data_IF_282608576842
#
_entry.id   IF_282608576842
#
_cell.length_a   1.000
_cell.length_b   1.000
_cell.length_c   1.000
_cell.angle_alpha   90.00
_cell.angle_beta   90.00
_cell.angle_gamma   90.00
#
_symmetry.space_group_name_H-M   'P 1'
#
loop_
_entity.id
_entity.type
_entity.pdbx_description
1 polymer ?
#
# COMPACT_ATOMS: atom_id res chain seq x y z
N UNK A 1 7.07 5.87 -1.56
CA UNK A 1 8.12 6.37 -2.91
C UNK A 1 8.30 7.85 -3.09
N UNK A 2 9.06 8.48 -4.30
CA UNK A 2 9.02 9.46 -4.72
C UNK A 2 7.33 10.23 -5.35
N UNK A 3 6.82 11.05 -4.62
CA UNK A 3 5.52 11.66 -4.88
C UNK A 3 4.43 11.03 -4.36
N UNK A 4 4.64 10.16 -3.26
CA UNK A 4 3.90 9.44 -2.53
C UNK A 4 2.82 10.34 -0.96
N UNK A 5 2.19 10.06 -0.74
CA UNK A 5 1.27 10.87 0.38
C UNK A 5 2.65 10.93 1.35
N UNK A 6 3.39 10.00 2.12
CA UNK A 6 4.14 10.38 3.06
C UNK A 6 5.15 11.29 2.73
N UNK A 7 6.09 11.70 1.87
CA UNK A 7 7.02 12.68 1.30
C UNK A 7 5.89 14.14 1.51
N UNK A 8 5.34 14.31 0.95
CA UNK A 8 4.40 15.64 0.87
C UNK A 8 3.67 16.00 2.18
N UNK A 9 2.99 14.80 2.98
CA UNK A 9 2.80 15.69 4.03
C UNK A 9 3.64 15.83 5.41
N UNK A 10 5.10 15.14 4.87
CA UNK A 10 6.64 15.26 5.78
C UNK A 10 6.83 16.69 5.20
N UNK A 11 7.01 16.97 3.90
CA UNK A 11 6.83 18.32 3.66
C UNK A 11 6.39 18.99 4.11
N UNK A 12 4.74 19.40 4.40
CA UNK A 12 3.96 20.28 4.57
C UNK A 12 4.32 20.47 6.06
N UNK A 13 4.16 19.18 6.84
CA UNK A 13 4.64 19.42 8.20
C UNK A 13 5.65 20.40 8.60
N UNK A 14 7.07 20.15 7.83
CA UNK A 14 8.41 20.88 8.03
C UNK A 14 8.01 22.35 7.80
N UNK A 15 7.33 22.57 6.49
CA UNK A 15 6.45 24.01 6.32
C UNK A 15 5.76 24.17 7.25
N UNK A 16 5.21 23.93 7.88
CA UNK A 16 3.85 24.54 8.64
C UNK A 16 2.66 24.62 7.85
N UNK A 17 3.03 23.77 7.23
CA UNK A 17 1.25 24.12 6.24
C UNK A 17 0.67 22.70 6.78
N UNK A 18 -0.62 22.72 6.58
CA UNK A 18 -1.80 21.85 6.84
C UNK A 18 -1.28 20.91 6.27
N UNK A 19 -1.53 19.07 6.53
CA UNK A 19 -1.41 18.22 6.17
C UNK A 19 -2.88 17.89 4.96
N UNK A 20 -2.85 17.73 3.70
CA UNK A 20 -3.69 17.42 2.62
C UNK A 20 -4.33 16.14 2.91
N UNK A 21 -5.89 16.10 3.10
CA UNK A 21 -5.52 14.40 2.81
C UNK A 21 -7.13 14.72 2.00
N UNK A 22 -7.15 13.86 1.04
CA UNK A 22 -8.77 13.68 -0.23
C UNK A 22 -9.80 12.85 0.73
N UNK A 23 -9.58 12.18 1.31
CA UNK A 23 -10.74 11.20 2.42
C UNK A 23 -10.05 10.56 3.35
N UNK A 24 -10.48 11.10 4.30
CA UNK A 24 -10.10 10.40 5.92
C UNK A 24 -10.47 8.84 5.80
N UNK A 25 -11.59 8.28 5.31
CA UNK A 25 -11.97 7.21 5.03
C UNK A 25 -11.32 6.11 4.28
N UNK A 26 -10.51 6.59 3.43
CA UNK A 26 -9.79 6.01 2.11
C UNK A 26 -8.52 5.43 3.25
N UNK A 27 -9.23 3.71 2.09
CA UNK A 27 -7.79 2.99 3.21
C UNK A 27 -6.40 2.43 1.85
N UNK A 28 -5.67 2.51 2.23
CA UNK A 28 -4.14 1.78 1.02
C UNK A 28 -3.54 0.58 1.93
N UNK A 29 -2.94 -0.06 0.72
CA UNK A 29 -1.89 -0.55 1.58
C UNK A 29 -0.37 -0.24 1.32
N UNK A 30 0.27 -0.31 2.80
CA UNK A 30 1.16 -0.08 2.95
C UNK A 30 2.23 -1.02 2.72
N UNK A 31 3.57 -0.47 1.98
CA UNK A 31 4.76 -1.89 2.00
C UNK A 31 6.13 -0.75 1.97
N UNK A 32 6.65 -1.52 2.94
CA UNK A 32 7.97 -0.44 2.42
C UNK A 32 8.70 -0.85 1.18
N UNK A 33 9.89 -0.30 0.79
CA UNK A 33 10.83 -0.57 -0.19
C UNK A 33 11.55 -2.30 -0.42
N UNK A 34 12.03 -2.16 0.66
CA UNK A 34 12.61 -3.33 0.68
C UNK A 34 11.42 -4.51 0.89
N UNK A 35 10.56 -4.53 1.19
CA UNK A 35 9.30 -5.81 0.75
C UNK A 35 9.04 -5.85 -0.41
N UNK A 36 9.24 -4.74 -1.17
CA UNK A 36 8.45 -4.99 -2.57
C UNK A 36 9.85 -5.18 -3.57
N UNK A 37 10.83 -4.93 -3.22
CA UNK A 37 12.51 -5.44 -3.89
C UNK A 37 12.15 -7.15 -3.25
N UNK A 38 12.37 -7.08 -2.39
CA UNK A 38 12.19 -8.94 -1.88
C UNK A 38 11.01 -9.43 -2.98
N UNK A 39 10.07 -9.04 -2.84
CA UNK A 39 8.82 -9.97 -3.65
C UNK A 39 8.97 -9.68 -4.90
N UNK A 40 9.81 -8.78 -5.33
CA UNK A 40 10.67 -8.82 -6.70
C UNK A 40 11.69 -9.72 -7.23
N UNK A 41 12.39 -10.28 -6.05
CA UNK A 41 13.66 -10.48 -6.68
C UNK A 41 12.70 -12.22 -6.08
N UNK A 42 12.06 -12.45 -5.24
CA UNK A 42 11.43 -13.79 -5.12
C UNK A 42 10.39 -14.35 -6.39
N UNK A 43 9.85 -13.58 -7.00
CA UNK A 43 8.89 -13.63 -8.62
C UNK A 43 9.98 -13.82 -9.22
N UNK A 44 10.77 -13.40 -9.50
CA UNK A 44 11.95 -13.30 -10.32
C UNK A 44 12.82 -14.98 -10.55
N UNK A 45 12.79 -15.48 -9.01
CA UNK A 45 13.24 -16.82 -9.17
C UNK A 45 12.34 -17.95 -8.96
N UNK A 46 10.67 -17.31 -8.62
CA UNK A 46 10.30 -18.79 -8.80
C UNK A 46 9.06 -18.54 -10.20
N UNK A 47 9.04 -17.72 -11.45
CA UNK A 47 8.17 -17.43 -12.57
C UNK A 47 8.39 -18.56 -13.04
N UNK A 48 7.50 -18.74 -14.24
CA UNK A 48 7.48 -19.59 -15.15
C UNK A 48 6.83 -19.03 -16.46
N UNK A 49 6.11 -17.97 -15.88
CA UNK A 49 5.36 -17.24 -17.28
C UNK A 49 3.83 -16.89 -16.80
N UNK A 50 3.55 -15.54 -16.65
CA UNK A 50 1.98 -15.04 -16.70
C UNK A 50 1.52 -15.26 -14.96
N UNK A 51 2.28 -15.51 -14.20
CA UNK A 51 1.75 -15.39 -12.91
C UNK A 51 1.68 -14.14 -12.32
N UNK A 52 0.90 -13.62 -11.73
CA UNK A 52 0.88 -12.46 -10.83
C UNK A 52 1.30 -12.44 -9.14
N UNK A 53 2.07 -11.83 -8.67
CA UNK A 53 2.73 -12.31 -7.38
C UNK A 53 2.19 -10.77 -6.97
N UNK A 54 1.17 -11.16 -5.45
CA UNK A 54 0.96 -9.59 -4.83
C UNK A 54 1.28 -9.98 -3.16
N UNK A 55 2.35 -8.83 -2.53
CA UNK A 55 2.15 -9.07 -1.25
C UNK A 55 1.67 -9.03 -0.25
N UNK A 56 1.41 -9.78 0.77
CA UNK A 56 0.35 -10.01 1.76
C UNK A 56 0.72 -8.75 2.66
N UNK A 57 -0.05 -7.74 2.64
CA UNK A 57 0.09 -5.85 3.21
C UNK A 57 -1.05 -5.43 4.26
N UNK A 58 -0.82 -5.11 5.01
CA UNK A 58 -1.64 -4.31 5.92
C UNK A 58 -2.04 -3.53 5.45
N UNK A 59 -3.88 -2.81 5.53
CA UNK A 59 -4.26 -1.78 5.16
C UNK A 59 -4.47 -0.72 6.15
N UNK A 60 -4.40 0.32 6.06
CA UNK A 60 -4.71 1.39 7.16
C UNK A 60 -5.37 2.43 6.77
N UNK A 61 -6.50 3.18 7.47
CA UNK A 61 -6.81 4.39 6.88
C UNK A 61 -6.28 5.55 6.87
N UNK A 62 -6.71 6.43 6.27
CA UNK A 62 -5.78 7.66 5.88
C UNK A 62 -5.80 8.29 6.95
N UNK A 63 -7.08 8.23 8.27
CA UNK A 63 -7.24 9.24 9.14
C UNK A 63 -5.88 8.37 10.34
N UNK A 64 -5.79 6.86 10.54
CA UNK A 64 -4.79 6.34 10.94
C UNK A 64 -3.44 6.96 10.78
N UNK A 65 -3.10 7.64 9.20
CA UNK A 65 -1.48 8.22 8.97
C UNK A 65 -1.72 9.77 9.31
N UNK A 66 -2.95 10.56 9.53
CA UNK A 66 -2.96 11.43 9.69
C UNK A 66 -2.03 11.76 11.31
N UNK A 67 -3.16 10.49 12.28
CA UNK A 67 -3.03 10.70 13.62
C UNK A 67 -1.19 10.09 13.79
N UNK A 68 -0.96 9.52 12.69
CA UNK A 68 1.01 9.12 12.98
C UNK A 68 1.47 10.50 12.65
N UNK A 69 1.24 11.46 11.76
CA UNK A 69 1.80 12.72 11.64
C UNK A 69 1.63 13.25 12.63
N UNK A 70 0.70 13.75 13.73
CA UNK A 70 0.54 14.32 14.74
C UNK A 70 1.38 13.87 16.07
N UNK A 71 1.49 12.56 15.99
CA UNK A 71 2.07 11.90 17.12
C UNK A 71 3.58 12.07 17.01
N UNK A 72 4.22 12.13 15.20
CA UNK A 72 5.55 12.38 15.12
C UNK A 72 5.69 13.66 15.26
N UNK A 73 4.68 14.70 15.04
CA UNK A 73 4.99 16.13 15.31
C UNK A 73 5.60 16.32 16.43
N UNK A 74 4.69 15.71 17.21
CA UNK A 74 4.88 16.01 19.00
C UNK A 74 6.27 15.80 19.30
N UNK A 75 6.80 14.29 18.62
CA UNK A 75 8.16 13.61 19.42
C UNK A 75 9.28 14.87 18.61
N UNK A 76 9.14 15.37 17.58
CA UNK A 76 10.11 16.60 16.60
C UNK A 76 9.61 17.58 17.57
N UNK A 77 9.26 17.99 18.77
CA UNK A 77 8.40 18.92 19.15
C UNK A 77 8.31 20.39 18.19
N UNK A 78 7.31 19.82 16.80
CA UNK A 78 7.29 20.75 16.00
C UNK A 78 5.29 21.39 16.41
N UNK A 79 5.03 22.38 15.62
CA UNK A 79 3.73 22.74 15.86
C UNK A 79 2.69 21.60 15.17
N UNK A 80 1.57 21.41 15.73
CA UNK A 80 0.33 20.03 15.97
C UNK A 80 0.12 20.89 14.45
N UNK A 81 0.01 20.15 13.27
CA UNK A 81 -0.43 20.55 11.87
C UNK A 81 -1.54 20.17 11.78
N UNK A 82 -2.62 21.21 11.37
CA UNK A 82 -4.20 21.68 11.03
C UNK A 82 -4.28 20.38 9.79
N UNK A 83 -5.33 20.07 9.38
CA UNK A 83 -5.74 18.84 8.64
C UNK A 83 -6.88 19.47 7.66
N UNK A 84 -6.24 19.50 6.08
CA UNK A 84 -7.54 20.32 5.41
C UNK A 84 -8.02 19.02 4.42
N UNK A 85 -9.31 19.01 4.66
CA UNK A 85 -9.73 17.81 3.53
C UNK A 85 -10.04 18.55 2.20
N UNK A 86 -9.42 18.21 1.15
CA UNK A 86 -9.45 18.42 -0.44
C UNK A 86 -10.46 18.10 -1.06
N UNK A 87 -10.86 17.03 -0.74
CA UNK A 87 -11.78 16.04 -1.43
C UNK A 87 -10.97 15.09 -2.29
N UNK A 88 -11.96 14.46 -2.78
CA UNK A 88 -11.30 13.01 -4.10
C UNK A 88 -11.26 13.39 -5.09
N UNK A 89 -10.21 12.98 -5.58
CA UNK A 89 -9.79 13.22 -6.81
C UNK A 89 -10.60 12.59 -7.79
N UNK A 90 -10.82 12.58 -9.35
CA UNK A 90 -11.49 11.98 -9.94
C UNK A 90 -10.10 10.38 -10.47
N UNK A 91 -11.00 9.24 -10.65
CA UNK A 91 -10.75 8.29 -10.49
C UNK A 91 -9.95 7.35 -9.20
N UNK A 92 -9.45 8.02 -8.16
CA UNK A 92 -9.31 7.22 -6.56
C UNK A 92 -10.50 6.61 -6.50
N UNK A 93 -9.97 5.50 -5.88
CA UNK A 93 -11.04 4.47 -5.13
C UNK A 93 -10.65 5.06 -3.26
N UNK A 94 -12.06 4.83 -3.16
CA UNK A 94 -11.89 4.85 -1.51
C UNK A 94 -11.43 2.89 -0.50
N UNK A 95 -11.51 2.12 -1.06
CA UNK A 95 -10.38 0.76 -0.63
C UNK A 95 -9.91 0.12 -2.06
N UNK A 96 -8.71 -0.14 -1.92
CA UNK A 96 -7.79 -0.47 -3.04
C UNK A 96 -8.43 -2.58 -2.72
N UNK A 97 -8.43 -3.31 -3.60
CA UNK A 97 -8.57 -4.78 -3.98
C UNK A 97 -6.85 -5.23 -4.25
N UNK A 98 -6.71 -5.89 -3.35
CA UNK A 98 -5.58 -7.05 -4.09
C UNK A 98 -6.04 -7.93 -5.10
N UNK A 99 -7.04 -8.86 -4.35
CA UNK A 99 -7.85 -9.74 -4.90
C UNK A 99 -9.03 -9.77 -5.63
N UNK A 100 -9.35 -10.19 -6.51
CA UNK A 100 -10.91 -10.47 -7.02
C UNK A 100 -11.18 -11.80 -7.11
N UNK A 101 -12.61 -12.15 -6.46
CA UNK A 101 -13.23 -13.61 -6.08
C UNK A 101 -12.79 -14.58 -7.03
N UNK A 102 -13.06 -13.86 -8.82
CA UNK A 102 -12.96 -14.83 -9.47
C UNK A 102 -11.17 -15.54 -9.73
N UNK A 103 -10.46 -14.81 -8.94
CA UNK A 103 -8.81 -15.66 -8.86
C UNK A 103 -8.71 -16.60 -8.02
N UNK A 104 -9.86 -16.83 -6.83
CA UNK A 104 -9.70 -17.46 -5.92
C UNK A 104 -9.21 -18.53 -6.44
N UNK A 105 -9.89 -19.48 -7.04
CA UNK A 105 -9.51 -20.70 -7.83
C UNK A 105 -7.96 -20.78 -8.44
N UNK A 106 -7.24 -20.19 -8.44
CA UNK A 106 -6.13 -20.00 -9.02
C UNK A 106 -5.54 -19.18 -8.51
N UNK A 107 -5.17 -18.76 -7.00
CA UNK A 107 -4.56 -18.21 -5.78
C UNK A 107 -3.68 -19.64 -5.21
N UNK A 108 -2.57 -19.55 -4.85
CA UNK A 108 -1.37 -19.65 -4.49
C UNK A 108 -1.29 -18.54 -3.10
N UNK A 109 -0.73 -19.95 -1.94
CA UNK A 109 -0.74 -18.68 -0.87
C UNK A 109 0.81 -19.19 -0.25
N UNK A 110 1.68 -18.13 -0.65
CA UNK A 110 2.93 -18.32 0.21
C UNK A 110 2.94 -17.84 1.95
N UNK A 111 3.13 -17.94 2.77
CA UNK A 111 3.80 -17.18 3.93
C UNK A 111 3.85 -15.48 3.35
N UNK A 112 4.32 -14.67 3.00
CA UNK A 112 5.05 -14.01 2.46
C UNK A 112 3.34 -12.92 1.28
N UNK A 113 3.07 -13.93 0.48
CA UNK A 113 2.55 -13.39 -0.69
C UNK A 113 1.41 -14.28 -1.32
N UNK A 114 0.53 -13.91 -2.02
CA UNK A 114 -0.17 -14.71 -3.38
C UNK A 114 0.76 -14.60 -4.29
N UNK A 115 0.11 -15.69 -4.97
CA UNK A 115 0.23 -15.70 -6.65
C UNK A 115 -0.84 -16.01 -7.23
N UNK A 116 -1.49 -15.29 -8.38
CA UNK A 116 -2.63 -15.66 -9.06
C UNK A 116 -2.13 -16.32 -10.25
N UNK A 117 -2.33 -17.77 -10.50
CA UNK A 117 -1.77 -18.56 -11.64
C UNK A 117 -2.69 -18.44 -12.74
N UNK A 118 -2.08 -18.75 -14.03
CA UNK A 118 -2.56 -18.41 -15.17
C UNK A 118 -3.16 -19.95 -15.57
N UNK A 119 -2.81 -20.83 -15.19
CA UNK A 119 -3.08 -22.71 -15.28
C UNK A 119 -2.43 -23.09 -14.14
N UNK A 120 -3.59 -23.37 -12.79
CA UNK A 120 -2.82 -23.73 -11.72
C UNK A 120 -2.69 -25.36 -11.83
N UNK A 121 -3.01 -26.14 -12.77
CA UNK A 121 -3.10 -27.37 -13.03
C UNK A 121 -1.67 -27.69 -13.64
N UNK A 122 -0.92 -27.01 -14.35
CA UNK A 122 0.12 -26.92 -15.17
C UNK A 122 1.32 -26.75 -14.23
N UNK A 123 1.06 -25.85 -13.38
CA UNK A 123 2.30 -25.32 -12.21
C UNK A 123 2.44 -26.31 -10.93
N UNK A 124 2.84 -27.32 -11.13
CA UNK A 124 3.27 -28.02 -9.77
C UNK A 124 4.42 -28.06 -8.92
N UNK A 125 5.19 -26.74 -9.55
CA UNK A 125 6.36 -26.29 -8.55
C UNK A 125 5.86 -25.01 -7.53
N UNK A 126 4.24 -24.83 -7.92
CA UNK A 126 3.84 -23.70 -7.11
C UNK A 126 2.67 -25.06 -6.10
N UNK A 127 2.69 -25.79 -5.82
CA UNK A 127 1.89 -27.32 -4.97
C UNK A 127 2.54 -27.32 -3.99
#
# INVERSE_FOLDING_TARGET
>A
SRGSVIPIMLQQLLNEKPLTVTDPHMTRFFMSIEEAVSLTLQAAIMMKGGETFILKMESLQLADLLKAFHEYAAQINAQSPDVLVVGKRPGEKLHEELTFPHEADALFEHEQFYAILPRPHLHPAFQ
#
